data_IF_245957604238
#
_entry.id   IF_245957604238
#
_cell.length_a   1.000
_cell.length_b   1.000
_cell.length_c   1.000
_cell.angle_alpha   90.00
_cell.angle_beta   90.00
_cell.angle_gamma   90.00
#
_symmetry.space_group_name_H-M   'P 1'
#
loop_
_entity.id
_entity.type
_entity.pdbx_description
1 polymer ?
#
# COMPACT_ATOMS: atom_id res chain seq x y z
N UNK A 1 17.06 9.19 9.96
CA UNK A 1 16.09 9.79 10.11
C UNK A 1 15.48 8.39 10.80
N UNK A 2 14.94 8.49 12.19
CA UNK A 2 14.36 7.51 13.07
C UNK A 2 12.29 8.21 13.08
N UNK A 3 11.68 7.62 12.10
CA UNK A 3 10.32 7.83 12.15
C UNK A 3 10.11 7.49 13.24
N UNK A 4 9.17 7.80 14.16
CA UNK A 4 8.47 7.57 15.13
C UNK A 4 7.20 6.96 13.84
N UNK A 5 7.03 5.34 14.84
CA UNK A 5 5.78 4.52 14.10
C UNK A 5 4.60 5.12 13.28
N UNK A 6 4.56 4.35 12.09
CA UNK A 6 3.06 5.65 11.53
C UNK A 6 2.31 5.03 11.83
N UNK A 7 1.07 6.07 12.33
CA UNK A 7 0.18 6.10 12.42
C UNK A 7 -1.28 6.26 11.59
N UNK A 8 -2.36 5.87 11.71
CA UNK A 8 -3.29 5.32 10.38
C UNK A 8 -3.20 6.88 9.61
N UNK A 9 -3.32 7.73 9.97
CA UNK A 9 -3.59 9.58 9.31
C UNK A 9 -1.90 9.41 8.61
N UNK A 10 -0.83 8.87 9.06
CA UNK A 10 0.02 9.48 8.81
C UNK A 10 0.12 8.21 6.72
N UNK A 11 -0.57 7.43 7.37
CA UNK A 11 -0.69 6.44 6.66
C UNK A 11 -1.16 6.70 5.22
N UNK A 12 -2.65 7.05 5.89
CA UNK A 12 -3.62 7.41 4.41
C UNK A 12 -3.44 8.76 3.94
N UNK A 13 -2.56 9.60 4.72
CA UNK A 13 -1.67 10.51 3.73
C UNK A 13 -1.19 10.23 2.73
N UNK A 14 -0.12 9.44 3.12
CA UNK A 14 1.31 8.88 2.21
C UNK A 14 0.08 8.07 0.97
N UNK A 15 -0.85 7.09 1.21
CA UNK A 15 -1.33 6.90 0.08
C UNK A 15 -2.09 7.68 -0.70
N UNK A 16 -2.66 8.87 -0.29
CA UNK A 16 -3.31 10.07 -1.33
C UNK A 16 -1.95 10.48 -1.97
N UNK A 17 -1.07 10.98 -1.17
CA UNK A 17 0.27 11.56 -2.22
C UNK A 17 0.89 10.60 -2.97
N UNK A 18 1.41 9.21 -2.21
CA UNK A 18 1.65 8.77 -3.16
C UNK A 18 1.29 7.41 -3.85
N UNK A 19 0.08 7.30 -4.26
CA UNK A 19 -0.74 5.87 -5.19
C UNK A 19 -1.58 7.11 -5.82
N UNK A 20 -2.49 7.34 -4.85
CA UNK A 20 -4.22 7.98 -5.51
C UNK A 20 -3.07 9.00 -6.78
N UNK A 21 -2.56 10.19 -6.29
CA UNK A 21 -1.95 11.36 -6.90
C UNK A 21 -1.74 11.21 -8.07
N UNK A 22 -0.49 9.96 -7.59
CA UNK A 22 0.11 9.63 -9.58
C UNK A 22 -0.51 8.63 -10.30
N UNK A 23 -1.26 7.70 -9.52
CA UNK A 23 -2.50 6.95 -10.53
C UNK A 23 -3.42 7.88 -11.73
N UNK A 24 -3.68 9.17 -10.64
CA UNK A 24 -4.43 10.17 -11.56
C UNK A 24 -3.50 10.81 -12.47
N UNK A 25 -2.46 10.96 -12.54
CA UNK A 25 -1.70 11.58 -12.67
C UNK A 25 -1.12 11.20 -14.32
N UNK A 26 -1.00 9.95 -14.22
CA UNK A 26 0.16 9.07 -14.98
C UNK A 26 -1.74 8.03 -15.84
N UNK A 27 -2.81 8.70 -15.27
CA UNK A 27 -4.31 8.26 -16.29
C UNK A 27 -4.33 6.95 -16.42
N UNK A 28 -4.03 6.19 -14.70
CA UNK A 28 -3.91 4.76 -14.94
C UNK A 28 -5.56 4.45 -15.04
N UNK A 29 -6.05 3.25 -15.49
CA UNK A 29 -7.57 2.42 -15.88
C UNK A 29 -7.54 2.18 -14.78
N UNK A 30 -8.41 2.61 -13.97
CA UNK A 30 -9.23 2.10 -12.90
C UNK A 30 -9.83 0.43 -12.47
N UNK A 31 -10.53 0.37 -13.72
CA UNK A 31 -10.67 -0.82 -13.45
C UNK A 31 -10.20 -1.94 -13.54
N UNK A 32 -8.59 -1.67 -14.47
CA UNK A 32 -7.98 -2.80 -13.99
C UNK A 32 -6.61 -2.78 -12.85
N UNK A 33 -6.98 -1.82 -12.08
CA UNK A 33 -5.86 -1.45 -10.82
C UNK A 33 -6.27 -2.05 -9.59
N UNK A 34 -5.31 -2.81 -9.18
CA UNK A 34 -5.34 -3.73 -8.14
C UNK A 34 -4.19 -3.09 -6.97
N UNK A 35 -5.00 -2.83 -5.64
CA UNK A 35 -4.15 -2.24 -5.20
C UNK A 35 -3.39 -3.04 -3.66
N UNK A 36 -2.15 -3.65 -3.31
CA UNK A 36 -1.96 -4.60 -2.65
C UNK A 36 -1.07 -4.45 -1.57
N UNK A 37 -1.37 -4.74 0.22
CA UNK A 37 -0.42 -4.70 1.04
C UNK A 37 -0.25 -5.62 2.06
N UNK A 38 0.54 -5.18 2.60
CA UNK A 38 0.31 -6.81 4.00
C UNK A 38 -0.57 -6.19 5.06
N UNK A 39 -0.79 -7.26 5.98
CA UNK A 39 -1.20 -6.75 7.18
C UNK A 39 -0.90 -6.56 8.30
N UNK A 40 0.27 -5.44 8.33
CA UNK A 40 0.92 -4.51 9.40
C UNK A 40 -0.57 -3.73 10.02
N UNK A 41 -0.91 -3.84 11.16
CA UNK A 41 -1.48 -3.20 11.91
C UNK A 41 -2.35 -1.85 11.44
N UNK A 42 -1.12 -0.79 11.08
CA UNK A 42 -1.70 0.05 10.66
C UNK A 42 -2.30 0.17 9.04
N UNK A 43 -2.73 -0.89 8.30
CA UNK A 43 -3.36 -1.22 7.71
C UNK A 43 -4.27 -1.72 7.45
N UNK A 44 -4.63 -2.79 8.49
CA UNK A 44 -5.98 -3.35 9.05
C UNK A 44 -6.32 -2.91 10.00
N UNK A 45 -6.17 -0.95 10.60
CA UNK A 45 -6.77 -0.10 11.54
C UNK A 45 -7.63 -0.07 10.82
N UNK A 46 -9.24 -0.02 11.38
CA UNK A 46 -10.42 0.50 11.60
C UNK A 46 -10.89 1.26 10.62
N UNK A 47 -10.05 2.24 10.69
CA UNK A 47 -9.94 3.72 10.25
C UNK A 47 -9.51 3.40 8.60
N UNK A 48 -8.52 2.80 8.34
CA UNK A 48 -7.75 2.42 7.02
C UNK A 48 -8.63 1.65 6.26
N UNK A 49 -9.19 0.71 6.88
CA UNK A 49 -10.12 -0.25 6.31
C UNK A 49 -11.51 0.12 5.82
N UNK A 50 -12.06 1.33 6.51
CA UNK A 50 -13.00 2.24 6.24
C UNK A 50 -13.15 3.04 5.32
N UNK A 51 -11.77 3.96 5.31
CA UNK A 51 -11.29 4.79 4.29
C UNK A 51 -11.41 3.91 2.65
N UNK A 52 -10.78 2.47 2.31
CA UNK A 52 -10.51 2.11 1.22
C UNK A 52 -12.58 1.46 0.91
N UNK A 53 -12.98 0.89 1.87
CA UNK A 53 -14.08 0.03 1.89
C UNK A 53 -14.91 1.32 1.09
N UNK A 54 -14.97 2.95 1.38
CA UNK A 54 -16.08 4.04 1.08
C UNK A 54 -15.24 4.22 -0.48
N UNK A 55 -14.00 3.86 -0.76
CA UNK A 55 -13.21 4.44 -2.01
C UNK A 55 -13.03 2.93 -2.92
N UNK A 56 -13.58 1.58 -2.29
CA UNK A 56 -14.04 0.56 -3.25
C UNK A 56 -14.81 0.79 -4.83
N UNK A 57 -15.34 1.88 -4.99
CA UNK A 57 -16.01 2.24 -6.46
C UNK A 57 -14.20 2.62 -7.39
N UNK A 58 -13.50 2.43 -7.10
CA UNK A 58 -12.47 3.40 -7.84
C UNK A 58 -11.33 2.56 -7.55
N UNK A 59 -11.52 1.41 -6.50
CA UNK A 59 -10.45 0.12 -6.56
C UNK A 59 -10.86 -1.07 -6.22
N UNK A 60 -10.97 -2.13 -7.63
CA UNK A 60 -11.63 -3.59 -7.69
C UNK A 60 -11.63 -4.15 -6.54
N UNK A 61 -9.72 -4.39 -5.92
CA UNK A 61 -9.54 -5.10 -4.90
C UNK A 61 -8.72 -4.85 -3.95
N UNK A 62 -8.47 -4.21 -2.79
CA UNK A 62 -7.40 -4.22 -1.89
C UNK A 62 -7.46 -5.91 -1.60
N UNK A 63 -6.16 -6.34 -2.19
CA UNK A 63 -5.49 -7.20 -1.65
C UNK A 63 -4.40 -6.91 -0.06
N UNK A 64 -5.01 -8.47 0.77
CA UNK A 64 -3.85 -8.38 2.18
C UNK A 64 -3.59 -9.81 1.73
N UNK A 65 -2.19 -9.83 2.02
CA UNK A 65 -1.35 -10.48 1.99
C UNK A 65 -1.81 -11.38 3.42
N UNK A 66 -1.66 -13.20 2.91
CA UNK A 66 -1.66 -14.13 3.77
C UNK A 66 -0.45 -13.79 5.45
N UNK A 67 -0.88 -14.16 5.89
CA UNK A 67 0.16 -13.43 7.63
C UNK A 67 1.63 -14.69 7.10
N UNK A 68 2.31 -13.90 6.81
CA UNK A 68 3.40 -14.60 6.82
C UNK A 68 4.39 -14.98 5.54
N UNK A 69 3.39 -14.18 4.53
CA UNK A 69 3.75 -14.50 3.44
C UNK A 69 4.28 -12.97 2.24
N UNK A 70 5.69 -12.45 3.05
CA UNK A 70 6.46 -12.34 2.35
C UNK A 70 7.11 -12.38 1.00
N UNK A 71 7.11 -13.78 0.77
CA UNK A 71 7.32 -14.33 -0.63
C UNK A 71 6.66 -14.10 -1.80
N UNK A 72 5.54 -13.27 -1.32
CA UNK A 72 4.26 -13.16 -2.33
C UNK A 72 3.92 -11.77 -2.34
N UNK A 73 4.53 -11.09 -1.89
CA UNK A 73 4.54 -9.10 -2.09
C UNK A 73 5.71 -9.13 -3.20
N UNK A 74 5.81 -8.25 -4.02
CA UNK A 74 6.60 -7.97 -4.90
C UNK A 74 7.49 -6.97 -4.37
N UNK A 75 7.04 -6.38 -3.39
CA UNK A 75 7.81 -4.77 -3.08
C UNK A 75 8.93 -5.28 -1.93
N UNK A 76 8.84 -7.20 -1.46
CA UNK A 76 9.95 -7.51 -1.04
C UNK A 76 11.08 -7.98 -1.95
N UNK A 77 10.92 -8.51 -2.98
CA UNK A 77 12.06 -8.49 -3.94
C UNK A 77 12.52 -7.40 -4.41
N UNK A 78 11.74 -6.14 -4.52
CA UNK A 78 12.48 -5.25 -4.65
C UNK A 78 13.00 -4.10 -3.62
N UNK A 79 13.25 -4.25 -2.30
CA UNK A 79 14.18 -4.48 -1.19
C UNK A 79 14.96 -5.25 -1.35
N UNK A 80 15.13 -7.09 -1.92
CA UNK A 80 16.32 -7.39 -1.82
C UNK A 80 16.95 -6.67 -2.79
N UNK A 81 16.50 -6.52 -3.64
CA UNK A 81 17.59 -6.18 -4.61
C UNK A 81 18.54 -4.56 -4.55
N UNK A 82 17.32 -3.59 -3.96
CA UNK A 82 17.90 -2.03 -3.79
C UNK A 82 18.91 -2.66 -2.55
N UNK A 83 18.67 -3.58 -1.74
CA UNK A 83 20.23 -3.91 -0.48
C UNK A 83 21.62 -4.35 -0.95
N UNK A 84 21.34 -5.23 -2.24
CA UNK A 84 21.86 -5.76 -2.79
C UNK A 84 23.27 -5.07 -4.09
N UNK A 85 22.16 -3.65 -4.34
CA UNK A 85 22.73 -2.50 -5.30
C UNK A 85 23.30 -1.41 -4.44
N UNK A 86 23.48 -1.56 -2.91
CA UNK A 86 24.35 -0.60 -1.84
C UNK A 86 25.17 -1.38 -1.56
N UNK A 87 25.91 -2.41 -2.03
CA UNK A 87 26.95 -2.83 -1.52
C UNK A 87 27.70 -2.82 -3.21
#
# INVERSE_FOLDING_TARGET
WIMKTMGADVYLDAVKDNFWRPRDWYNMDKSTLIFQQDNAQVHTARKVMDYFKKNKKSLFFTALLLPNSSDLNPIEHIWAYMKCQQY
#
